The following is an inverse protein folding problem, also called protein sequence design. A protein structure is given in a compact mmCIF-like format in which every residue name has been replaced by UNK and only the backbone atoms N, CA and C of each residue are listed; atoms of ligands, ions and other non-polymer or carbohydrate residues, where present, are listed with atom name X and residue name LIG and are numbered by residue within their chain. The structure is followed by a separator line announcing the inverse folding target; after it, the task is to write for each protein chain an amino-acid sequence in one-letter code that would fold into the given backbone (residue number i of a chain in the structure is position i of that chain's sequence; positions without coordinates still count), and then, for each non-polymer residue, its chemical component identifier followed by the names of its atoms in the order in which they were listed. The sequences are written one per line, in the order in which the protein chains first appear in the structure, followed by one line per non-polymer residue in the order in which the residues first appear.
data_IF_219879915269
#
_entry.id   IF_219879915269
#
_cell.length_a   1.000
_cell.length_b   1.000
_cell.length_c   1.000
_cell.angle_alpha   90.00
_cell.angle_beta   90.00
_cell.angle_gamma   90.00
#
_symmetry.space_group_name_H-M   'P 1'
#
loop_
_entity.id
_entity.type
_entity.pdbx_description
1 polymer ?
#
# COMPACT_ATOMS: atom_id res chain seq x y z
N UNK A 1 7.45 -5.27 -10.61
CA UNK A 1 6.66 -6.39 -9.19
C UNK A 1 7.23 -6.67 -7.92
N UNK A 2 5.84 -5.97 -7.46
CA UNK A 2 6.71 -6.51 -5.75
C UNK A 2 6.38 -8.16 -5.49
N UNK A 3 7.14 -8.37 -4.38
CA UNK A 3 7.33 -9.58 -4.12
C UNK A 3 6.47 -9.78 -2.92
N UNK A 4 5.62 -10.58 -2.53
CA UNK A 4 5.07 -10.80 -1.38
C UNK A 4 3.78 -9.23 -1.01
N UNK A 5 3.15 -8.92 -2.01
CA UNK A 5 2.15 -8.16 -1.67
C UNK A 5 0.63 -8.57 -0.65
N UNK A 6 0.49 -7.88 0.29
CA UNK A 6 -0.44 -8.87 1.39
C UNK A 6 -1.07 -8.08 1.66
N UNK A 7 -2.41 -7.67 1.83
CA UNK A 7 -3.52 -6.90 2.04
C UNK A 7 -4.23 -7.30 3.26
N UNK A 8 -4.36 -6.71 4.46
CA UNK A 8 -4.98 -7.04 5.64
C UNK A 8 -6.29 -6.00 6.21
N UNK A 9 -7.30 -6.20 5.95
CA UNK A 9 -8.09 -5.16 6.77
C UNK A 9 -8.02 -4.88 7.88
N UNK A 10 -7.33 -3.42 8.93
CA UNK A 10 -7.46 -3.01 9.70
C UNK A 10 -9.36 -2.82 10.08
N UNK A 11 -9.26 -2.95 11.31
CA UNK A 11 -10.56 -2.24 11.70
C UNK A 11 -11.75 -3.21 11.21
N UNK A 12 -11.91 -4.68 10.54
CA UNK A 12 -12.93 -5.79 10.42
C UNK A 12 -14.06 -5.08 11.09
N UNK A 13 -15.27 -4.94 10.66
CA UNK A 13 -16.85 -5.03 11.41
C UNK A 13 -16.79 -3.11 12.22
N UNK A 14 -16.20 -2.44 11.49
CA UNK A 14 -16.12 -0.60 11.88
C UNK A 14 -16.51 0.32 10.75
N UNK A 15 -16.90 1.46 11.16
CA UNK A 15 -17.32 2.33 10.02
C UNK A 15 -15.81 3.18 9.63
N UNK A 16 -14.98 2.49 9.87
CA UNK A 16 -13.78 3.14 9.90
C UNK A 16 -12.45 1.67 9.25
N UNK A 17 -13.47 1.13 8.62
CA UNK A 17 -12.75 0.08 8.17
C UNK A 17 -11.38 0.60 7.20
N UNK A 18 -10.06 0.28 7.34
CA UNK A 18 -9.09 0.56 7.16
C UNK A 18 -8.03 -0.50 5.97
N UNK A 19 -7.83 -0.61 5.11
CA UNK A 19 -6.76 -1.86 4.67
C UNK A 19 -5.49 -1.77 4.57
N UNK A 20 -4.86 -2.40 5.38
CA UNK A 20 -3.44 -2.27 5.61
C UNK A 20 -2.78 -3.09 4.51
N UNK A 21 -2.11 -2.36 3.75
CA UNK A 21 -1.15 -3.16 2.85
C UNK A 21 0.71 -3.48 3.14
N UNK A 22 1.03 -4.38 2.68
CA UNK A 22 2.43 -4.35 2.98
C UNK A 22 2.99 -5.40 1.69
N UNK A 23 4.44 -4.92 1.28
CA UNK A 23 4.70 -4.88 -0.07
C UNK A 23 6.49 -4.95 0.23
N UNK A 24 6.85 -6.38 -0.47
CA UNK A 24 8.57 -5.91 -0.90
C UNK A 24 8.59 -5.53 -2.10
N UNK A 25 9.60 -4.21 -1.76
CA UNK A 25 10.30 -3.71 -2.95
C UNK A 25 11.38 -3.37 -3.34
N UNK A 26 12.56 -4.10 -4.32
CA UNK A 26 13.96 -3.98 -4.30
C UNK A 26 14.66 -4.61 -2.94
N UNK A 27 13.60 -5.88 -2.24
CA UNK A 27 14.01 -6.50 -0.96
C UNK A 27 14.13 -5.56 0.32
N UNK A 28 13.96 -3.75 0.30
CA UNK A 28 13.05 -2.94 1.12
C UNK A 28 11.64 -3.45 1.70
N UNK A 29 11.29 -3.71 2.86
CA UNK A 29 9.54 -4.01 3.15
C UNK A 29 8.82 -2.80 3.26
N UNK A 30 7.92 -2.17 2.38
CA UNK A 30 7.45 -1.25 2.91
C UNK A 30 6.10 -1.41 3.48
N UNK A 31 5.33 -0.65 4.10
CA UNK A 31 4.00 -0.97 5.06
C UNK A 31 3.03 0.27 4.62
N UNK A 32 1.55 -0.13 4.27
CA UNK A 32 1.05 1.22 4.39
C UNK A 32 -0.58 1.25 4.44
N UNK A 33 -1.10 2.26 5.25
CA UNK A 33 -2.84 2.18 5.04
C UNK A 33 -3.27 2.64 3.92
N UNK A 34 -4.43 1.88 3.43
CA UNK A 34 -4.72 2.54 2.04
C UNK A 34 -6.30 2.86 2.80
N UNK A 35 -7.17 3.92 2.30
CA UNK A 35 -8.51 4.50 3.02
C UNK A 35 -8.92 5.87 2.28
N UNK A 36 -9.94 5.81 1.85
CA UNK A 36 -10.75 6.62 0.66
C UNK A 36 -10.03 7.03 -0.73
N UNK A 37 -9.28 6.02 -1.34
CA UNK A 37 -8.35 6.53 -1.88
C UNK A 37 -7.06 7.15 -1.67
N UNK A 38 -6.73 7.03 -0.52
CA UNK A 38 -5.55 8.16 -0.43
C UNK A 38 -4.22 6.95 0.65
N UNK A 39 -3.52 6.76 0.07
CA UNK A 39 -1.78 5.96 0.84
C UNK A 39 -1.46 6.30 1.74
N UNK A 40 -1.22 5.90 2.85
CA UNK A 40 -0.23 6.27 4.07
C UNK A 40 0.55 5.82 4.60
N UNK A 41 1.65 5.95 4.08
CA UNK A 41 2.95 5.49 4.41
C UNK A 41 3.73 5.27 5.79
N UNK A 42 3.92 4.02 6.15
CA UNK A 42 4.32 4.09 7.74
C UNK A 42 6.01 4.30 7.59
N UNK A 43 6.66 4.24 8.68
CA UNK A 43 7.78 4.34 8.84
C UNK A 43 8.51 3.33 8.54
N UNK A 44 9.64 2.95 7.44
CA UNK A 44 10.08 3.83 7.02
C UNK A 44 9.37 4.49 5.50
N UNK A 45 9.30 5.52 5.38
CA UNK A 45 8.51 5.87 3.96
C UNK A 45 9.11 5.74 2.43
N UNK A 46 8.87 4.94 1.81
CA UNK A 46 9.30 4.81 0.55
C UNK A 46 9.94 6.11 0.33
N UNK A 47 8.99 7.40 -0.12
CA UNK A 47 9.63 8.99 -0.41
C UNK A 47 10.77 8.97 -0.15
N UNK A 48 11.52 8.79 0.80
CA UNK A 48 12.96 9.21 1.52
C UNK A 48 14.23 8.11 0.49
N UNK A 49 13.50 7.31 -0.17
CA UNK A 49 14.68 6.01 -0.36
C UNK A 49 14.24 5.73 -1.49
N UNK A 50 12.84 5.79 -2.03
CA UNK A 50 13.00 5.84 -3.45
C UNK A 50 13.07 6.85 -4.46
N UNK A 51 13.19 7.35 -5.56
CA UNK A 51 13.07 8.88 -6.46
C UNK A 51 11.31 8.61 -6.68
N UNK A 52 11.17 9.69 -7.45
CA UNK A 52 9.90 10.34 -7.36
C UNK A 52 9.73 9.23 -8.65
N UNK A 53 10.23 8.48 -9.69
CA UNK A 53 9.41 7.70 -10.81
C UNK A 53 9.16 6.75 -9.92
N UNK A 54 9.98 5.59 -9.07
CA UNK A 54 9.78 4.68 -8.58
C UNK A 54 8.38 4.58 -7.75
N UNK A 55 8.69 5.72 -6.66
CA UNK A 55 7.70 6.11 -5.99
C UNK A 55 6.06 5.90 -6.31
N UNK A 56 6.27 6.68 -7.53
CA UNK A 56 4.76 6.37 -8.46
C UNK A 56 4.25 5.49 -9.33
N UNK A 57 5.57 4.52 -9.42
CA UNK A 57 5.44 3.30 -9.95
C UNK A 57 4.51 2.39 -8.83
N UNK A 58 5.05 2.74 -7.51
CA UNK A 58 4.82 2.01 -6.45
C UNK A 58 3.39 2.35 -6.07
N UNK A 59 2.93 3.63 -5.79
CA UNK A 59 1.45 4.26 -5.45
C UNK A 59 0.72 3.90 -6.43
N UNK A 60 0.83 4.04 -7.79
CA UNK A 60 0.27 3.45 -8.91
C UNK A 60 0.06 2.00 -8.80
N UNK A 61 0.69 1.05 -8.46
CA UNK A 61 0.34 -0.06 -8.60
C UNK A 61 -0.34 -0.80 -7.45
N UNK A 62 0.14 -0.38 -6.04
CA UNK A 62 -0.95 -0.39 -4.68
C UNK A 62 -2.31 0.15 -5.44
N UNK A 63 -2.64 1.19 -5.94
CA UNK A 63 -3.91 1.77 -6.09
C UNK A 63 -4.43 0.63 -6.58
N UNK A 64 -3.90 0.43 -7.72
CA UNK A 64 -4.24 -0.71 -8.56
C UNK A 64 -4.64 -2.02 -7.77
N UNK A 65 -4.37 -2.33 -7.59
CA UNK A 65 -4.13 -4.06 -6.22
C UNK A 65 -5.34 -3.29 -5.49
N UNK A 66 -5.20 -2.67 -4.64
CA UNK A 66 -6.18 -2.08 -3.64
C UNK A 66 -7.63 -1.54 -4.61
N UNK A 67 -8.04 -1.30 -5.54
CA UNK A 67 -8.92 -1.26 -6.25
C UNK A 67 -9.67 -2.59 -6.82
N UNK A 68 -8.71 -3.60 -7.44
CA UNK A 68 -9.15 -4.13 -7.70
C UNK A 68 -9.33 -5.64 -6.41
N UNK A 69 -9.20 -5.11 -5.39
CA UNK A 69 -9.49 -5.78 -3.82
C UNK A 69 -10.73 -5.08 -3.92
N UNK A 70 -10.90 -4.13 -3.55
CA UNK A 70 -12.37 -3.47 -2.85
C UNK A 70 -13.54 -3.48 -4.14
N UNK A 71 -13.26 -3.80 -5.43
CA UNK A 71 -14.09 -4.47 -6.40
C UNK A 71 -14.64 -5.99 -6.63
N UNK A 72 -14.10 -6.41 -5.30
CA UNK A 72 -14.30 -8.25 -5.54
C UNK A 72 -15.64 -7.98 -4.14
#
# INVERSE_FOLDING_TARGET
MFENFEVKPLFEDQVHERHQFELNFQGDIYQGVFHDGEINWFHPQPHKELEEEELSAVETEVHKLMEAHLEQ
#
